data_IF_223271940009
#
_entry.id   IF_223271940009
#
_cell.length_a   1.000
_cell.length_b   1.000
_cell.length_c   1.000
_cell.angle_alpha   90.00
_cell.angle_beta   90.00
_cell.angle_gamma   90.00
#
_symmetry.space_group_name_H-M   'P 1'
#
loop_
_entity.id
_entity.type
_entity.pdbx_description
1 polymer ?
#
# COMPACT_ATOMS: atom_id res chain seq x y z
N UNK A 1 -24.10 30.61 -41.87
CA UNK A 1 -23.47 29.49 -42.57
C UNK A 1 -23.74 28.72 -41.41
N UNK A 2 -23.72 27.65 -41.50
CA UNK A 2 -23.75 26.72 -40.13
C UNK A 2 -23.69 26.35 -38.75
N UNK A 3 -24.86 25.82 -37.72
CA UNK A 3 -24.53 25.54 -36.69
C UNK A 3 -24.39 23.88 -36.44
N UNK A 4 -23.90 23.88 -35.10
CA UNK A 4 -23.45 22.63 -34.33
C UNK A 4 -22.62 22.48 -33.53
N UNK A 5 -23.00 21.93 -32.10
CA UNK A 5 -23.99 20.95 -31.87
C UNK A 5 -23.44 20.38 -30.16
N UNK A 6 -24.21 19.58 -29.45
CA UNK A 6 -25.19 19.51 -28.73
C UNK A 6 -23.54 18.34 -27.96
N UNK A 7 -23.34 18.76 -26.75
CA UNK A 7 -22.96 17.64 -25.47
C UNK A 7 -22.13 18.20 -24.69
N UNK A 8 -23.14 17.85 -23.45
CA UNK A 8 -23.67 16.25 -22.40
C UNK A 8 -22.30 15.36 -22.45
N UNK A 9 -21.64 15.77 -21.60
CA UNK A 9 -20.40 14.53 -21.31
C UNK A 9 -20.60 14.21 -19.70
N UNK A 10 -21.61 13.82 -18.85
CA UNK A 10 -21.30 13.34 -17.67
C UNK A 10 -19.86 12.32 -17.63
N UNK A 11 -18.73 12.78 -16.41
CA UNK A 11 -18.09 12.74 -15.95
C UNK A 11 -18.70 11.33 -14.64
N UNK A 12 -19.07 10.49 -15.12
CA UNK A 12 -18.76 9.30 -14.88
C UNK A 12 -17.67 8.32 -15.12
N UNK A 13 -16.74 8.55 -14.67
CA UNK A 13 -15.74 7.35 -14.11
C UNK A 13 -15.12 7.20 -13.06
N UNK A 14 -16.13 6.33 -12.23
CA UNK A 14 -15.78 5.30 -11.76
C UNK A 14 -14.49 4.74 -11.79
N UNK A 15 -13.36 4.93 -11.66
CA UNK A 15 -12.27 4.63 -11.94
C UNK A 15 -11.34 4.38 -10.37
N UNK A 16 -11.03 3.25 -10.31
CA UNK A 16 -10.02 3.41 -9.01
C UNK A 16 -8.74 3.64 -9.49
N UNK A 17 -8.53 5.27 -10.13
CA UNK A 17 -7.14 5.38 -9.90
C UNK A 17 -6.30 5.72 -8.49
N UNK A 18 -5.46 4.39 -7.88
CA UNK A 18 -4.21 4.56 -7.08
C UNK A 18 -3.84 6.10 -7.81
N UNK A 19 -3.91 7.06 -7.40
CA UNK A 19 -3.10 7.90 -7.54
C UNK A 19 -2.07 7.51 -7.02
N UNK A 20 -0.87 6.95 -7.48
CA UNK A 20 0.66 6.78 -7.23
C UNK A 20 1.25 8.08 -6.37
N UNK A 21 0.69 8.16 -5.56
CA UNK A 21 1.07 9.71 -4.96
C UNK A 21 3.09 9.11 -4.82
N UNK A 22 3.48 9.88 -4.78
CA UNK A 22 4.91 9.94 -4.98
C UNK A 22 5.42 10.28 -3.42
N UNK A 23 5.87 8.74 -2.71
CA UNK A 23 6.06 8.44 -1.36
C UNK A 23 6.84 10.24 -1.14
N UNK A 24 7.88 10.76 -1.67
CA UNK A 24 8.97 11.33 -1.95
C UNK A 24 8.06 12.72 -1.22
N UNK A 25 6.48 12.91 -1.78
CA UNK A 25 6.17 13.90 -1.60
C UNK A 25 5.56 14.27 -0.04
N UNK A 26 5.34 13.02 0.75
CA UNK A 26 5.02 12.68 2.10
C UNK A 26 6.58 12.72 2.51
N UNK A 27 7.69 12.79 2.24
CA UNK A 27 9.15 12.90 2.76
C UNK A 27 9.94 12.04 3.02
N UNK A 28 9.66 11.13 2.52
CA UNK A 28 10.33 9.60 2.47
C UNK A 28 11.14 9.75 1.28
N UNK A 29 12.41 9.20 1.43
CA UNK A 29 13.13 9.04 0.56
C UNK A 29 13.45 8.69 -1.10
N UNK A 30 12.33 7.47 -1.29
CA UNK A 30 12.32 6.73 -2.35
C UNK A 30 10.71 6.69 -2.47
N UNK A 31 10.73 6.32 -4.25
CA UNK A 31 8.46 7.09 -4.42
C UNK A 31 8.37 5.35 -4.26
N UNK A 32 9.21 4.56 -3.88
CA UNK A 32 8.63 2.99 -4.25
C UNK A 32 9.35 2.57 -2.39
N UNK A 33 8.40 1.38 -1.58
CA UNK A 33 9.01 0.91 -0.70
C UNK A 33 8.91 -0.49 -0.88
N UNK A 34 10.13 -1.08 -0.48
CA UNK A 34 11.21 -2.55 -0.40
C UNK A 34 10.62 -3.28 1.04
N UNK A 35 9.96 -4.00 1.27
CA UNK A 35 9.69 -4.94 2.36
C UNK A 35 10.85 -4.97 3.24
N UNK A 36 11.21 -4.54 5.08
CA UNK A 36 12.12 -4.31 5.38
C UNK A 36 12.59 -6.06 5.86
N UNK A 37 13.51 -5.88 6.41
CA UNK A 37 14.12 -7.80 6.94
C UNK A 37 13.27 -8.13 8.29
N UNK A 38 12.89 -6.32 9.01
CA UNK A 38 12.70 -6.86 10.06
C UNK A 38 11.13 -7.10 10.24
N UNK A 39 10.84 -8.56 10.04
CA UNK A 39 9.46 -8.49 9.79
C UNK A 39 8.82 -9.80 11.10
N UNK A 40 7.67 -9.03 11.43
CA UNK A 40 6.75 -9.82 13.03
C UNK A 40 5.30 -9.96 12.47
N UNK A 41 4.82 -10.92 12.69
CA UNK A 41 3.90 -11.10 12.57
C UNK A 41 2.55 -10.87 13.90
N UNK A 42 1.74 -10.40 13.94
CA UNK A 42 0.27 -9.75 14.81
C UNK A 42 -0.79 -10.18 14.11
N UNK A 43 -1.70 -10.25 15.14
CA UNK A 43 -3.12 -10.61 15.26
C UNK A 43 -3.59 -10.10 14.37
N UNK A 44 -3.30 -8.87 13.50
CA UNK A 44 -4.02 -8.46 12.52
C UNK A 44 -3.56 -8.43 11.00
N UNK A 45 -1.91 -8.88 10.90
CA UNK A 45 -1.36 -8.99 10.02
C UNK A 45 0.37 -9.39 10.15
N UNK A 46 0.51 -9.31 8.77
CA UNK A 46 2.27 -9.22 9.11
C UNK A 46 2.84 -7.45 8.72
N UNK A 47 3.46 -7.50 9.90
CA UNK A 47 4.09 -6.06 10.13
C UNK A 47 5.76 -5.96 9.42
N UNK A 48 5.92 -4.67 9.29
CA UNK A 48 7.50 -4.78 8.96
C UNK A 48 7.68 -3.46 9.56
N UNK A 49 8.69 -3.34 9.87
CA UNK A 49 9.47 -2.36 10.96
C UNK A 49 10.70 -1.64 10.01
N UNK A 50 10.51 -0.54 9.60
CA UNK A 50 11.38 0.06 9.48
C UNK A 50 12.30 1.21 10.75
N UNK A 51 13.62 1.05 10.69
CA UNK A 51 14.01 1.62 11.81
C UNK A 51 14.40 3.37 10.98
N UNK A 52 14.99 4.49 12.11
CA UNK A 52 15.54 5.66 11.93
C UNK A 52 15.95 5.69 10.87
N UNK A 53 16.04 6.53 9.88
CA UNK A 53 16.73 6.73 8.63
C UNK A 53 16.31 5.94 7.72
N UNK A 54 15.91 4.31 7.86
CA UNK A 54 15.95 3.66 6.83
C UNK A 54 14.96 4.36 5.52
N UNK A 55 13.89 4.84 5.72
CA UNK A 55 12.62 5.11 4.80
C UNK A 55 12.62 6.53 4.56
N UNK A 56 12.91 7.07 5.84
CA UNK A 56 12.37 8.74 6.00
C UNK A 56 13.24 9.67 6.82
N UNK A 57 13.76 10.63 7.00
CA UNK A 57 14.26 11.85 7.88
C UNK A 57 14.08 11.04 9.30
N UNK A 58 15.44 11.02 10.58
CA UNK A 58 15.13 11.20 11.88
C UNK A 58 14.06 11.77 12.83
N UNK A 59 13.63 13.00 12.10
CA UNK A 59 12.33 13.67 13.17
C UNK A 59 10.97 12.77 12.74
N UNK A 60 11.10 12.04 11.73
CA UNK A 60 9.74 11.34 11.68
C UNK A 60 9.47 10.01 12.31
N UNK A 61 10.49 9.48 12.44
CA UNK A 61 10.87 8.44 13.64
C UNK A 61 10.38 6.85 13.21
N UNK A 62 10.45 6.12 13.62
CA UNK A 62 10.27 4.98 12.97
C UNK A 62 8.77 4.24 12.54
N UNK A 63 8.72 3.33 11.20
CA UNK A 63 7.70 3.23 10.54
C UNK A 63 7.55 1.85 10.69
N UNK A 64 5.84 1.62 11.37
CA UNK A 64 5.28 0.49 10.94
C UNK A 64 4.46 0.12 9.76
N UNK A 65 4.88 -0.48 8.85
CA UNK A 65 3.58 -1.12 8.08
C UNK A 65 3.22 -3.00 8.03
N UNK A 66 1.77 -2.25 8.46
CA UNK A 66 1.29 -3.64 8.44
C UNK A 66 -0.13 -4.26 7.37
N UNK A 67 0.79 -5.41 6.87
CA UNK A 67 -0.41 -5.86 5.89
C UNK A 67 -0.96 -6.66 6.62
N UNK A 68 -3.01 -6.32 6.40
CA UNK A 68 -3.68 -7.28 6.30
C UNK A 68 -3.66 -8.40 6.48
N UNK A 69 -4.19 -9.47 6.75
CA UNK A 69 -4.63 -10.84 6.99
C UNK A 69 -5.66 -10.94 5.45
N UNK A 70 -5.97 -10.72 5.14
CA UNK A 70 -7.48 -10.34 4.21
C UNK A 70 -6.75 -9.86 2.47
N UNK A 71 -5.39 -9.13 2.49
CA UNK A 71 -4.82 -8.94 1.54
C UNK A 71 -3.83 -9.84 1.08
N UNK A 72 -3.57 -10.55 2.20
CA UNK A 72 -2.14 -11.11 1.97
C UNK A 72 -2.54 -12.86 1.34
N UNK A 73 -3.54 -13.48 2.10
CA UNK A 73 -4.47 -14.41 1.92
C UNK A 73 -4.33 -15.07 0.38
N UNK A 74 -4.71 -14.43 -0.33
CA UNK A 74 -3.85 -15.11 -1.92
C UNK A 74 -2.67 -14.88 -2.04
N UNK A 75 -2.18 -14.19 -1.41
CA UNK A 75 -0.33 -14.60 -1.89
C UNK A 75 0.49 -15.74 -0.73
N UNK A 76 -0.25 -16.60 0.10
CA UNK A 76 0.36 -17.31 1.17
C UNK A 76 0.23 -18.53 0.27
N UNK A 77 1.45 -19.03 0.49
CA UNK A 77 1.26 -20.97 -0.34
C UNK A 77 0.65 -20.94 0.88
N UNK A 78 -0.49 -22.92 0.31
CA UNK A 78 -1.19 -23.53 0.94
C UNK A 78 -0.25 -23.99 2.14
N UNK A 79 1.26 -24.01 2.04
CA UNK A 79 1.77 -24.36 3.48
C UNK A 79 1.95 -23.56 4.65
N UNK A 80 1.79 -22.67 4.47
CA UNK A 80 1.30 -21.80 5.51
C UNK A 80 0.21 -21.84 6.36
N UNK A 81 -1.23 -22.44 4.98
CA UNK A 81 -2.29 -22.64 6.01
C UNK A 81 -2.81 -23.22 6.69
N UNK A 82 -1.80 -24.74 6.27
CA UNK A 82 -2.20 -25.78 6.68
C UNK A 82 -0.96 -26.02 8.60
N UNK A 83 -0.71 -25.01 8.61
CA UNK A 83 0.07 -25.06 9.76
C UNK A 83 -0.75 -24.73 11.43
N UNK A 84 -1.78 -24.33 10.66
CA UNK A 84 -3.18 -23.99 11.75
C UNK A 84 -2.93 -22.95 12.81
N UNK A 85 -2.25 -21.76 12.12
CA UNK A 85 -2.18 -20.66 12.85
C UNK A 85 -3.16 -19.28 12.40
N UNK A 86 -4.46 -19.95 11.46
CA UNK A 86 -5.57 -19.46 11.17
C UNK A 86 -6.82 -20.01 11.81
N UNK A 87 -7.02 -20.16 13.28
CA UNK A 87 -7.97 -21.24 13.61
C UNK A 87 -8.85 -20.35 14.60
#
# INVERSE_FOLDING_TARGET
>A
MLGTGLAGGDADVSGNEQSSTDLRSLGLFEPDIVPSEDVFICGSGIGFEYDRYQIAPWYMGEFIIVLPWSELKPYLSSRMLSAGLFE
#
